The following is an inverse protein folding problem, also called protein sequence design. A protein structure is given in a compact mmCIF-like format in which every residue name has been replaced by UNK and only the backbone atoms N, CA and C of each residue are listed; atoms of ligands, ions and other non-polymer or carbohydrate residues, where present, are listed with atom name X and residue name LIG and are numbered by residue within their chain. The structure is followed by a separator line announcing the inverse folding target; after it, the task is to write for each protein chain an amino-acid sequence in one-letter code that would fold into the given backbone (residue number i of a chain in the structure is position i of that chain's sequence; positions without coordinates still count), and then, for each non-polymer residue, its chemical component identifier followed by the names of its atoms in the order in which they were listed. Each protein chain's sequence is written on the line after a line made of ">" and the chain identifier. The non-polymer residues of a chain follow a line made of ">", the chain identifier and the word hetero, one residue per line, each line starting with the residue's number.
data_IF_361642927985
#
_entry.id   IF_361642927985
#
_cell.length_a   1.000
_cell.length_b   1.000
_cell.length_c   1.000
_cell.angle_alpha   90.00
_cell.angle_beta   90.00
_cell.angle_gamma   90.00
#
_symmetry.space_group_name_H-M   'P 1'
#
loop_
_entity.id
_entity.type
_entity.pdbx_description
1 polymer ?
2 polymer ?
3 polymer ?
4 non-polymer ?
5 water ?
#
loop_
_entity_poly.entity_id
_entity_poly.type
_entity_poly.pdbx_seq_one_letter_code
_entity_poly.pdbx_strand_id
1 'polydeoxyribonucleotide' '(DT)(DC)(DG)(DC)(DG)' ?
2 'polydeoxyribonucleotide' '(DA)(DA)(DT)(DT)(DC)(DG)(DC)(DG)' ?
#
# COMPACT_ATOMS: atom_id res chain seq x y z
N UNK C 1 -18.92 -7.40 -1.21
CA UNK C 1 -19.39 -8.69 -1.80
C UNK C 1 -20.05 -9.62 -0.78
N UNK C 2 -19.26 -10.44 -0.09
CA UNK C 2 -19.80 -11.36 0.93
C UNK C 2 -20.56 -10.62 2.04
N UNK C 3 -21.86 -10.49 1.84
CA UNK C 3 -22.75 -9.92 2.84
C UNK C 3 -22.33 -8.56 3.39
N UNK C 4 -21.88 -8.58 4.64
CA UNK C 4 -21.74 -7.37 5.45
C UNK C 4 -20.63 -6.43 4.96
N UNK C 5 -19.58 -6.99 4.38
CA UNK C 5 -18.50 -6.20 3.81
C UNK C 5 -18.95 -5.45 2.55
N UNK C 6 -20.16 -5.76 2.08
CA UNK C 6 -20.77 -4.99 1.01
C UNK C 6 -21.37 -3.68 1.50
N UNK C 7 -21.95 -3.71 2.69
CA UNK C 7 -22.51 -2.52 3.32
C UNK C 7 -21.40 -1.53 3.66
N UNK C 8 -20.34 -2.03 4.29
CA UNK C 8 -19.15 -1.22 4.58
C UNK C 8 -18.57 -0.57 3.31
N UNK C 9 -18.48 -1.37 2.25
CA UNK C 9 -18.02 -0.88 0.97
C UNK C 9 -18.84 0.27 0.39
N UNK C 10 -20.16 0.10 0.34
CA UNK C 10 -21.04 1.16 -0.13
C UNK C 10 -20.88 2.41 0.74
N UNK C 11 -20.64 2.23 2.03
CA UNK C 11 -20.39 3.35 2.94
C UNK C 11 -19.15 4.16 2.54
N UNK C 12 -18.07 3.46 2.20
CA UNK C 12 -16.84 4.11 1.76
C UNK C 12 -17.01 4.87 0.44
N UNK C 13 -17.72 4.26 -0.51
CA UNK C 13 -18.02 4.90 -1.78
C UNK C 13 -18.90 6.13 -1.62
N UNK C 14 -19.82 6.06 -0.66
CA UNK C 14 -20.78 7.13 -0.39
C UNK C 14 -20.15 8.45 0.08
N UNK C 15 -18.98 8.37 0.73
CA UNK C 15 -18.32 9.55 1.28
C UNK C 15 -16.94 9.80 0.67
N UNK C 16 -16.53 8.96 -0.29
CA UNK C 16 -15.19 8.99 -0.91
C UNK C 16 -14.09 9.15 0.15
N UNK C 17 -14.07 8.21 1.10
CA UNK C 17 -13.05 8.19 2.17
C UNK C 17 -11.64 8.14 1.59
N UNK C 18 -10.76 8.97 2.14
CA UNK C 18 -9.33 8.81 1.89
C UNK C 18 -8.83 7.50 2.49
N UNK C 19 -7.68 7.02 2.02
CA UNK C 19 -7.15 5.73 2.44
C UNK C 19 -7.00 5.58 3.97
N UNK C 20 -6.61 6.65 4.64
CA UNK C 20 -6.59 6.65 6.09
C UNK C 20 -7.94 6.27 6.68
N UNK C 21 -8.98 7.00 6.30
CA UNK C 21 -10.31 6.78 6.86
C UNK C 21 -10.89 5.42 6.45
N UNK C 22 -10.46 4.90 5.30
CA UNK C 22 -10.87 3.55 4.88
C UNK C 22 -10.15 2.49 5.72
N UNK C 23 -8.89 2.75 6.05
CA UNK C 23 -8.08 1.84 6.85
C UNK C 23 -8.70 1.62 8.23
N UNK C 24 -9.32 2.66 8.75
CA UNK C 24 -10.07 2.57 10.01
C UNK C 24 -11.36 1.76 9.84
N UNK C 25 -11.98 1.86 8.66
CA UNK C 25 -13.17 1.09 8.34
C UNK C 25 -12.87 -0.41 8.20
N UNK C 26 -11.65 -0.73 7.80
CA UNK C 26 -11.17 -2.11 7.82
C UNK C 26 -11.08 -2.65 9.25
N UNK C 27 -10.54 -1.83 10.15
CA UNK C 27 -10.57 -2.14 11.59
C UNK C 27 -12.02 -2.38 12.04
N UNK C 28 -12.90 -1.45 11.67
CA UNK C 28 -14.33 -1.58 11.94
C UNK C 28 -14.89 -2.93 11.50
N UNK C 29 -14.82 -3.19 10.19
CA UNK C 29 -15.38 -4.41 9.61
C UNK C 29 -14.76 -5.69 10.18
N UNK C 30 -13.44 -5.70 10.31
CA UNK C 30 -12.73 -6.84 10.88
C UNK C 30 -13.26 -7.17 12.28
N UNK C 31 -13.51 -6.15 13.08
CA UNK C 31 -14.00 -6.35 14.45
C UNK C 31 -15.45 -6.79 14.52
N UNK C 32 -16.22 -6.54 13.46
CA UNK C 32 -17.57 -7.10 13.33
C UNK C 32 -17.52 -8.58 12.98
N UNK C 33 -16.44 -9.00 12.33
CA UNK C 33 -16.28 -10.39 11.90
C UNK C 33 -15.57 -11.26 12.93
N UNK C 34 -14.60 -10.68 13.62
CA UNK C 34 -13.82 -11.41 14.61
C UNK C 34 -13.94 -10.78 16.01
N UNK C 35 -15.12 -10.90 16.64
CA UNK C 35 -15.40 -10.18 17.88
C UNK C 35 -14.68 -10.77 19.11
N UNK C 36 -13.94 -11.86 18.89
CA UNK C 36 -13.07 -12.44 19.92
C UNK C 36 -11.69 -11.82 19.88
N UNK C 37 -11.30 -11.35 18.69
CA UNK C 37 -10.00 -10.73 18.48
C UNK C 37 -10.02 -9.24 18.78
N UNK C 38 -8.85 -8.68 19.09
CA UNK C 38 -8.75 -7.30 19.54
C UNK C 38 -7.89 -6.49 18.57
N UNK C 39 -8.56 -5.65 17.79
CA UNK C 39 -7.87 -4.85 16.78
C UNK C 39 -7.57 -3.45 17.29
N UNK C 40 -6.38 -2.96 16.99
CA UNK C 40 -6.06 -1.56 17.21
C UNK C 40 -5.62 -0.88 15.92
N UNK C 41 -5.93 0.40 15.79
CA UNK C 41 -5.46 1.20 14.67
C UNK C 41 -4.58 2.32 15.19
N UNK C 42 -3.43 2.52 14.57
CA UNK C 42 -2.59 3.66 14.90
C UNK C 42 -2.03 4.40 13.69
N UNK C 43 -1.83 5.70 13.85
CA UNK C 43 -1.38 6.56 12.76
C UNK C 43 0.15 6.72 12.70
N UNK C 44 0.85 6.09 13.63
CA UNK C 44 2.31 6.15 13.61
C UNK C 44 2.96 4.87 14.15
N UNK C 45 4.21 4.66 13.76
CA UNK C 45 5.08 3.70 14.42
C UNK C 45 6.51 4.26 14.31
N UNK C 46 7.28 4.17 15.39
CA UNK C 46 8.51 4.93 15.47
C UNK C 46 9.79 4.11 15.51
N UNK C 47 10.89 4.74 15.13
CA UNK C 47 12.15 4.06 14.88
C UNK C 47 12.68 3.25 16.05
N UNK C 48 12.33 3.65 17.27
CA UNK C 48 12.68 2.86 18.45
C UNK C 48 11.99 1.50 18.43
N UNK C 49 10.70 1.50 18.08
CA UNK C 49 9.94 0.27 17.95
C UNK C 49 10.57 -0.64 16.89
N UNK C 50 10.83 -0.06 15.72
CA UNK C 50 11.49 -0.80 14.64
C UNK C 50 12.83 -1.34 15.12
N UNK C 51 13.67 -0.45 15.64
CA UNK C 51 14.99 -0.83 16.16
C UNK C 51 14.95 -1.99 17.15
N UNK C 52 14.11 -1.88 18.18
CA UNK C 52 13.99 -2.96 19.14
C UNK C 52 13.49 -4.24 18.47
N UNK C 53 12.53 -4.10 17.56
CA UNK C 53 12.07 -5.23 16.74
C UNK C 53 13.22 -5.90 15.98
N UNK C 54 14.13 -5.09 15.47
CA UNK C 54 15.31 -5.58 14.74
C UNK C 54 16.30 -6.28 15.68
N UNK C 55 16.56 -5.65 16.82
CA UNK C 55 17.48 -6.20 17.81
C UNK C 55 17.03 -7.56 18.32
N UNK C 56 15.71 -7.77 18.39
CA UNK C 56 15.16 -9.04 18.86
C UNK C 56 15.43 -10.18 17.90
N UNK C 57 15.90 -9.84 16.70
CA UNK C 57 16.29 -10.85 15.72
C UNK C 57 17.81 -11.05 15.69
N UNK C 58 18.54 -9.94 15.77
CA UNK C 58 19.99 -10.00 15.85
C UNK C 58 20.54 -8.85 16.69
N UNK C 59 21.41 -9.16 17.65
CA UNK C 59 21.93 -8.14 18.59
C UNK C 59 22.82 -7.09 17.93
N UNK C 60 23.09 -7.27 16.63
CA UNK C 60 23.89 -6.30 15.89
C UNK C 60 23.02 -5.39 15.01
N UNK C 61 21.74 -5.72 14.92
CA UNK C 61 20.79 -4.97 14.11
C UNK C 61 20.11 -3.86 14.90
N UNK C 62 19.59 -2.85 14.21
CA UNK C 62 18.76 -1.85 14.84
C UNK C 62 19.46 -0.98 15.87
N UNK C 63 20.77 -0.89 15.79
CA UNK C 63 21.52 -0.04 16.69
C UNK C 63 21.88 1.31 16.08
N UNK C 64 20.86 2.08 15.73
CA UNK C 64 21.07 3.45 15.22
C UNK C 64 19.84 4.30 15.43
N UNK C 65 20.07 5.60 15.56
CA UNK C 65 19.02 6.57 15.83
C UNK C 65 19.73 7.91 15.99
N UNK C 66 19.37 8.89 15.17
CA UNK C 66 20.01 10.19 15.23
C UNK C 66 19.06 11.23 15.79
N UNK C 67 17.85 11.25 15.26
CA UNK C 67 16.78 12.06 15.81
C UNK C 67 15.88 11.19 16.70
N UNK C 68 15.99 11.38 18.02
CA UNK C 68 15.30 10.53 18.98
C UNK C 68 13.82 10.26 18.68
N UNK C 69 13.05 11.31 18.46
CA UNK C 69 11.60 11.18 18.30
C UNK C 69 11.21 10.76 16.88
N UNK C 70 12.07 9.99 16.23
CA UNK C 70 11.87 9.63 14.83
C UNK C 70 10.75 8.62 14.64
N UNK C 71 9.81 8.96 13.77
CA UNK C 71 8.69 8.09 13.44
C UNK C 71 8.49 8.01 11.93
N UNK C 72 7.64 7.06 11.52
CA UNK C 72 7.10 7.04 10.17
C UNK C 72 5.58 6.87 10.20
N UNK C 73 4.87 7.79 9.53
CA UNK C 73 3.42 7.79 9.48
C UNK C 73 2.93 7.43 8.07
N UNK C 74 2.73 6.15 7.74
CA UNK C 74 2.11 5.78 6.47
C UNK C 74 0.71 6.41 6.45
N UNK C 75 0.38 7.10 5.34
CA UNK C 75 -0.92 7.87 5.23
C UNK C 75 -2.16 6.98 5.31
N UNK C 76 -1.94 5.71 5.56
CA UNK C 76 -3.04 4.73 5.66
C UNK C 76 -3.09 4.13 7.06
N UNK C 77 -2.15 4.52 7.89
CA UNK C 77 -2.05 4.00 9.25
C UNK C 77 -1.68 2.53 9.33
N UNK C 78 -1.73 2.00 10.55
CA UNK C 78 -1.42 0.59 10.82
C UNK C 78 -2.58 -0.05 11.58
N UNK C 79 -3.10 -1.18 11.08
CA UNK C 79 -4.11 -1.95 11.78
C UNK C 79 -3.46 -3.18 12.39
N UNK C 80 -3.90 -3.57 13.59
CA UNK C 80 -3.24 -4.64 14.36
C UNK C 80 -4.23 -5.59 15.03
N UNK C 81 -3.76 -6.80 15.32
CA UNK C 81 -4.43 -7.70 16.25
C UNK C 81 -3.56 -7.99 17.45
N UNK C 82 -4.19 -8.31 18.57
CA UNK C 82 -3.48 -8.87 19.72
C UNK C 82 -3.52 -10.40 19.61
N UNK C 83 -2.36 -11.03 19.66
CA UNK C 83 -2.30 -12.47 19.61
C UNK C 83 -2.43 -13.14 20.98
N UNK C 84 -2.30 -14.46 21.01
CA UNK C 84 -2.51 -15.22 22.22
C UNK C 84 -1.47 -14.95 23.31
N UNK C 85 -0.40 -14.24 22.95
CA UNK C 85 0.65 -13.89 23.91
C UNK C 85 0.66 -12.40 24.20
N UNK C 86 -0.47 -11.74 23.93
CA UNK C 86 -0.59 -10.33 24.27
C UNK C 86 0.18 -9.39 23.37
N UNK C 87 1.14 -9.93 22.63
CA UNK C 87 1.84 -9.20 21.57
C UNK C 87 0.92 -8.69 20.46
N UNK C 88 1.34 -7.63 19.80
CA UNK C 88 0.55 -7.05 18.71
C UNK C 88 1.15 -7.33 17.33
N UNK C 89 0.30 -7.85 16.45
CA UNK C 89 0.72 -8.34 15.14
C UNK C 89 0.06 -7.51 14.04
N UNK C 90 0.87 -6.78 13.29
CA UNK C 90 0.32 -5.84 12.32
C UNK C 90 -0.36 -6.53 11.14
N UNK C 91 -1.65 -6.26 10.98
CA UNK C 91 -2.49 -6.92 9.98
C UNK C 91 -2.52 -6.14 8.67
N UNK C 92 -2.26 -4.85 8.74
CA UNK C 92 -2.32 -3.97 7.57
C UNK C 92 -1.44 -2.73 7.71
N UNK C 93 -0.88 -2.27 6.60
CA UNK C 93 -0.34 -0.92 6.51
C UNK C 93 -0.41 -0.43 5.07
N UNK C 94 -1.01 0.74 4.86
CA UNK C 94 -1.31 1.20 3.52
C UNK C 94 -0.86 2.63 3.27
N UNK C 95 -0.47 2.91 2.03
CA UNK C 95 -0.06 4.27 1.68
C UNK C 95 -0.64 4.63 0.32
N UNK C 96 -0.84 5.93 0.14
CA UNK C 96 -1.43 6.44 -1.09
C UNK C 96 -0.51 7.48 -1.74
N UNK C 97 -0.24 7.30 -3.03
CA UNK C 97 0.69 8.15 -3.76
C UNK C 97 0.05 8.68 -5.05
N UNK C 98 0.37 9.93 -5.39
CA UNK C 98 -0.09 10.52 -6.65
C UNK C 98 1.10 10.93 -7.52
N UNK C 99 0.96 10.79 -8.84
CA UNK C 99 1.91 11.40 -9.78
C UNK C 99 1.40 11.52 -11.22
N UNK C 100 1.48 12.74 -11.75
CA UNK C 100 1.14 12.95 -13.16
C UNK C 100 -0.09 13.80 -13.40
N UNK C 101 0.11 15.12 -13.49
CA UNK C 101 -0.99 16.05 -13.69
C UNK C 101 -1.52 16.01 -15.13
N UNK C 102 -0.76 15.33 -16.00
CA UNK C 102 -0.96 15.42 -17.46
C UNK C 102 -2.42 15.38 -17.91
N UNK C 103 -3.18 14.42 -17.40
CA UNK C 103 -4.58 14.31 -17.77
C UNK C 103 -5.39 15.58 -17.45
N UNK C 104 -5.13 16.17 -16.29
CA UNK C 104 -5.83 17.41 -15.92
C UNK C 104 -5.35 18.57 -16.80
N UNK C 105 -4.05 18.67 -16.99
CA UNK C 105 -3.47 19.71 -17.83
C UNK C 105 -3.98 19.72 -19.28
N UNK C 106 -3.93 18.56 -19.94
CA UNK C 106 -4.52 18.38 -21.26
C UNK C 106 -6.00 18.75 -21.24
N UNK C 107 -6.73 18.20 -20.27
CA UNK C 107 -8.17 18.45 -20.11
C UNK C 107 -8.54 19.94 -20.03
N UNK C 108 -7.60 20.77 -19.58
CA UNK C 108 -7.87 22.20 -19.40
C UNK C 108 -7.10 23.11 -20.36
N UNK C 109 -6.42 22.50 -21.34
CA UNK C 109 -5.76 23.29 -22.38
C UNK C 109 -4.44 23.92 -21.99
N UNK C 110 -4.04 23.76 -20.72
CA UNK C 110 -2.79 24.31 -20.23
C UNK C 110 -1.60 23.52 -20.75
N UNK C 111 -0.86 24.10 -21.68
CA UNK C 111 0.37 23.50 -22.16
C UNK C 111 1.55 23.80 -21.24
N UNK C 112 2.35 22.77 -20.97
CA UNK C 112 3.42 22.87 -19.98
C UNK C 112 4.80 22.90 -20.62
N UNK C 113 5.82 22.67 -19.79
CA UNK C 113 7.19 22.68 -20.29
C UNK C 113 7.81 24.06 -20.27
N UNK C 114 9.13 24.10 -20.15
CA UNK C 114 9.89 25.34 -20.00
C UNK C 114 9.44 26.47 -20.93
N UNK C 115 9.17 26.14 -22.19
CA UNK C 115 8.82 27.11 -23.21
C UNK C 115 7.32 27.06 -23.59
N UNK C 116 6.48 26.63 -22.64
CA UNK C 116 5.04 26.62 -22.84
C UNK C 116 4.49 25.88 -24.05
N UNK C 117 5.34 25.09 -24.72
CA UNK C 117 4.93 24.40 -25.93
C UNK C 117 4.65 22.90 -25.74
N UNK C 118 4.96 22.38 -24.56
CA UNK C 118 4.88 20.94 -24.33
C UNK C 118 3.47 20.49 -23.98
N UNK C 119 2.93 19.56 -24.76
CA UNK C 119 1.63 18.95 -24.42
C UNK C 119 1.74 18.05 -23.19
N UNK C 120 2.85 17.32 -23.11
CA UNK C 120 3.11 16.45 -21.96
C UNK C 120 4.23 17.03 -21.09
N UNK C 121 4.34 16.51 -19.87
CA UNK C 121 5.35 16.96 -18.91
C UNK C 121 6.28 15.82 -18.56
N UNK C 122 7.57 16.02 -18.80
CA UNK C 122 8.59 15.00 -18.55
C UNK C 122 8.48 14.46 -17.14
N UNK C 123 8.16 13.18 -17.02
CA UNK C 123 7.89 12.56 -15.72
C UNK C 123 9.09 12.58 -14.78
N UNK C 124 8.83 13.07 -13.57
CA UNK C 124 9.86 13.07 -12.52
C UNK C 124 9.81 11.82 -11.67
N UNK C 125 10.66 11.79 -10.66
CA UNK C 125 11.04 10.55 -9.99
C UNK C 125 10.76 10.52 -8.49
N UNK C 126 9.89 11.41 -8.01
CA UNK C 126 9.62 11.48 -6.58
C UNK C 126 9.05 10.17 -6.03
N UNK C 127 8.28 9.47 -6.83
CA UNK C 127 7.68 8.20 -6.40
C UNK C 127 8.67 7.15 -5.87
N UNK C 128 9.97 7.41 -6.04
CA UNK C 128 10.99 6.52 -5.49
C UNK C 128 11.06 6.60 -3.96
N UNK C 129 10.54 7.69 -3.40
CA UNK C 129 10.35 7.85 -1.95
C UNK C 129 9.59 6.69 -1.32
N UNK C 130 8.61 6.18 -2.05
CA UNK C 130 7.76 5.09 -1.56
C UNK C 130 8.55 3.90 -1.05
N UNK C 131 9.80 3.77 -1.47
CA UNK C 131 10.61 2.62 -1.09
C UNK C 131 11.10 2.62 0.36
N UNK C 132 11.26 3.80 0.97
CA UNK C 132 11.78 3.87 2.35
C UNK C 132 10.85 3.22 3.36
N UNK C 133 9.66 3.79 3.54
CA UNK C 133 8.63 3.21 4.39
C UNK C 133 8.43 1.70 4.17
N UNK C 134 8.45 1.27 2.91
CA UNK C 134 8.41 -0.16 2.60
C UNK C 134 9.56 -0.90 3.26
N UNK C 135 10.76 -0.33 3.18
CA UNK C 135 11.95 -0.90 3.83
C UNK C 135 11.79 -0.91 5.35
N UNK C 136 11.16 0.14 5.89
CA UNK C 136 10.93 0.24 7.33
C UNK C 136 10.00 -0.86 7.82
N UNK C 137 8.78 -0.88 7.29
CA UNK C 137 7.79 -1.86 7.71
C UNK C 137 8.21 -3.29 7.39
N UNK C 138 8.98 -3.47 6.32
CA UNK C 138 9.55 -4.78 5.98
C UNK C 138 10.60 -5.23 6.99
N UNK C 139 11.34 -4.27 7.54
CA UNK C 139 12.25 -4.54 8.66
C UNK C 139 11.51 -4.79 9.96
N UNK C 140 10.50 -3.97 10.22
CA UNK C 140 9.63 -4.15 11.38
C UNK C 140 9.09 -5.57 11.43
N UNK C 141 8.69 -6.09 10.27
CA UNK C 141 8.11 -7.43 10.19
C UNK C 141 9.08 -8.49 9.66
N UNK C 142 10.37 -8.27 9.90
CA UNK C 142 11.43 -9.19 9.46
C UNK C 142 11.32 -10.59 10.08
N UNK C 143 10.47 -10.74 11.08
CA UNK C 143 10.28 -12.03 11.74
C UNK C 143 8.93 -12.67 11.42
N UNK C 144 8.09 -11.94 10.69
CA UNK C 144 6.80 -12.45 10.25
C UNK C 144 6.94 -13.23 8.94
N UNK C 145 5.87 -13.94 8.56
CA UNK C 145 5.82 -14.63 7.28
C UNK C 145 4.81 -13.96 6.33
N UNK C 146 4.39 -12.75 6.70
CA UNK C 146 3.41 -11.99 5.91
C UNK C 146 3.76 -10.51 5.94
N UNK C 147 3.52 -9.83 4.82
CA UNK C 147 3.92 -8.44 4.65
C UNK C 147 2.76 -7.64 4.05
N UNK C 148 1.83 -7.18 4.89
CA UNK C 148 0.55 -6.64 4.42
C UNK C 148 0.63 -5.16 4.04
N UNK C 149 1.66 -4.83 3.24
CA UNK C 149 1.85 -3.47 2.77
C UNK C 149 1.16 -3.25 1.41
N UNK C 150 0.15 -2.38 1.39
CA UNK C 150 -0.55 -2.04 0.16
C UNK C 150 -0.29 -0.58 -0.24
N UNK C 151 0.28 -0.40 -1.42
CA UNK C 151 0.53 0.93 -1.96
C UNK C 151 -0.44 1.22 -3.11
N UNK C 152 -1.18 2.32 -2.98
CA UNK C 152 -2.18 2.71 -3.97
C UNK C 152 -1.70 3.87 -4.85
N UNK C 153 -1.69 3.65 -6.16
CA UNK C 153 -1.15 4.63 -7.10
C UNK C 153 -2.24 5.30 -7.93
N UNK C 154 -2.04 6.57 -8.26
CA UNK C 154 -2.83 7.19 -9.31
C UNK C 154 -2.22 8.47 -9.89
N UNK C 155 -2.70 8.85 -11.07
CA UNK C 155 -2.03 9.88 -11.86
C UNK C 155 -1.67 9.41 -13.27
N UNK C 156 -1.36 10.37 -14.14
CA UNK C 156 -0.96 10.06 -15.52
C UNK C 156 0.33 9.24 -15.61
N UNK C 157 1.18 9.35 -14.60
CA UNK C 157 2.44 8.61 -14.58
C UNK C 157 2.30 7.14 -14.18
N UNK C 158 1.07 6.67 -14.01
CA UNK C 158 0.84 5.26 -13.64
C UNK C 158 -0.24 4.55 -14.45
N UNK C 159 -0.40 4.96 -15.70
CA UNK C 159 -1.32 4.31 -16.63
C UNK C 159 -0.91 2.88 -16.98
N UNK C 160 -1.90 1.99 -17.04
CA UNK C 160 -1.67 0.59 -17.38
C UNK C 160 -2.36 0.18 -18.68
N UNK C 161 -3.20 1.07 -19.21
CA UNK C 161 -3.83 0.90 -20.51
C UNK C 161 -3.76 2.22 -21.27
N UNK C 162 -4.08 2.20 -22.55
CA UNK C 162 -3.91 3.37 -23.40
C UNK C 162 -5.15 4.24 -23.47
N UNK C 163 -5.01 5.51 -23.12
CA UNK C 163 -6.14 6.42 -22.99
C UNK C 163 -5.94 7.69 -23.80
N UNK C 164 -7.03 8.25 -24.31
CA UNK C 164 -6.95 9.49 -25.08
C UNK C 164 -7.80 10.62 -24.47
N UNK C 165 -7.12 11.62 -23.93
CA UNK C 165 -7.77 12.76 -23.29
C UNK C 165 -7.97 13.88 -24.29
N UNK C 166 -9.09 14.58 -24.20
CA UNK C 166 -9.47 15.55 -25.22
C UNK C 166 -9.46 17.00 -24.74
N UNK C 167 -8.50 17.75 -25.24
CA UNK C 167 -8.29 19.12 -24.80
C UNK C 167 -9.25 20.12 -25.45
N UNK C 168 -9.55 21.24 -24.76
CA UNK C 168 -10.80 22.00 -24.90
C UNK C 168 -11.16 22.38 -26.33
N UNK C 169 -10.13 22.60 -27.15
CA UNK C 169 -10.32 22.87 -28.58
C UNK C 169 -10.58 21.60 -29.38
N UNK C 170 -11.38 20.69 -28.80
CA UNK C 170 -11.77 19.48 -29.49
C UNK C 170 -10.67 18.48 -29.79
N UNK C 171 -9.42 18.87 -29.59
CA UNK C 171 -8.30 18.00 -29.93
C UNK C 171 -8.14 16.88 -28.92
N UNK C 172 -7.80 15.69 -29.40
CA UNK C 172 -7.49 14.57 -28.53
C UNK C 172 -5.98 14.41 -28.37
N UNK C 173 -5.56 13.73 -27.30
CA UNK C 173 -4.16 13.37 -27.12
C UNK C 173 -4.05 11.87 -26.86
N UNK C 174 -3.50 11.15 -27.82
CA UNK C 174 -3.11 9.75 -27.63
C UNK C 174 -2.06 9.66 -26.51
N UNK C 175 -2.45 9.05 -25.38
CA UNK C 175 -1.52 8.85 -24.27
C UNK C 175 -1.01 7.40 -24.21
N UNK C 176 0.25 7.22 -24.59
CA UNK C 176 0.83 5.89 -24.73
C UNK C 176 1.33 5.33 -23.40
N UNK C 177 0.59 4.36 -22.86
CA UNK C 177 0.81 3.89 -21.49
C UNK C 177 2.23 3.38 -21.21
N UNK C 178 2.94 3.00 -22.26
CA UNK C 178 4.27 2.42 -22.10
C UNK C 178 5.40 3.38 -22.46
N UNK C 179 5.13 4.68 -22.41
CA UNK C 179 6.18 5.67 -22.65
C UNK C 179 6.99 5.98 -21.42
N UNK C 180 8.31 5.91 -21.55
CA UNK C 180 9.20 6.40 -20.51
C UNK C 180 9.12 7.90 -20.29
N UNK C 181 8.46 8.60 -21.20
CA UNK C 181 8.23 10.03 -21.03
C UNK C 181 7.11 10.26 -20.01
N UNK C 182 6.40 9.18 -19.67
CA UNK C 182 5.20 9.26 -18.85
C UNK C 182 5.20 8.22 -17.73
N UNK C 183 5.12 6.95 -18.11
CA UNK C 183 5.01 5.84 -17.17
C UNK C 183 6.22 5.70 -16.21
N UNK C 184 5.94 5.83 -14.91
CA UNK C 184 6.96 5.64 -13.87
C UNK C 184 6.74 4.37 -13.05
N UNK C 185 5.91 3.46 -13.56
CA UNK C 185 5.53 2.26 -12.81
C UNK C 185 6.73 1.37 -12.48
N UNK C 186 7.72 1.37 -13.36
CA UNK C 186 8.91 0.53 -13.17
C UNK C 186 9.74 1.00 -11.99
N UNK C 187 9.51 2.24 -11.58
CA UNK C 187 10.19 2.80 -10.41
C UNK C 187 9.74 2.15 -9.11
N UNK C 188 8.70 1.33 -9.19
CA UNK C 188 8.16 0.66 -8.00
C UNK C 188 8.31 -0.86 -7.97
N UNK C 189 8.57 -1.46 -9.13
CA UNK C 189 8.51 -2.91 -9.26
C UNK C 189 9.64 -3.67 -8.58
N UNK C 190 10.56 -2.93 -7.99
CA UNK C 190 11.60 -3.53 -7.16
C UNK C 190 11.03 -3.99 -5.80
N UNK C 191 9.95 -3.34 -5.38
CA UNK C 191 9.33 -3.60 -4.08
C UNK C 191 8.66 -4.95 -3.96
N UNK C 192 8.07 -5.42 -5.05
CA UNK C 192 7.48 -6.75 -5.10
C UNK C 192 8.21 -7.69 -6.06
N UNK C 193 9.50 -7.45 -6.24
CA UNK C 193 10.36 -8.38 -6.99
C UNK C 193 9.88 -8.70 -8.40
N UNK C 194 9.15 -7.78 -9.00
CA UNK C 194 8.66 -8.00 -10.36
C UNK C 194 7.53 -8.99 -10.49
N UNK C 195 6.84 -9.27 -9.39
CA UNK C 195 5.64 -10.09 -9.41
C UNK C 195 4.44 -9.24 -9.84
N UNK C 196 3.24 -9.85 -9.97
CA UNK C 196 2.07 -9.10 -10.42
C UNK C 196 1.84 -7.75 -9.72
N UNK C 197 1.30 -6.79 -10.47
CA UNK C 197 0.97 -5.48 -9.94
C UNK C 197 -0.29 -5.48 -9.07
N UNK C 198 -1.46 -5.56 -9.68
CA UNK C 198 -2.70 -5.47 -8.90
C UNK C 198 -3.05 -6.82 -8.25
N UNK C 199 -2.31 -7.18 -7.21
CA UNK C 199 -2.34 -8.54 -6.70
C UNK C 199 -2.02 -8.62 -5.19
N UNK C 200 -2.67 -9.54 -4.51
CA UNK C 200 -2.38 -9.81 -3.10
C UNK C 200 -1.08 -10.59 -2.95
N UNK C 201 0.01 -9.87 -2.67
CA UNK C 201 1.31 -10.50 -2.44
C UNK C 201 1.71 -10.53 -0.95
N UNK C 202 0.71 -10.68 -0.08
CA UNK C 202 0.89 -10.64 1.37
C UNK C 202 1.71 -11.80 1.97
N UNK C 203 1.45 -13.01 1.53
CA UNK C 203 2.20 -14.17 2.04
C UNK C 203 3.58 -14.24 1.41
N UNK C 204 4.62 -14.31 2.24
CA UNK C 204 5.99 -14.16 1.77
C UNK C 204 6.51 -15.37 0.98
N UNK C 205 7.17 -15.10 -0.15
CA UNK C 205 7.79 -16.15 -0.94
C UNK C 205 9.14 -16.54 -0.33
N UNK C 206 9.33 -17.83 -0.14
CA UNK C 206 10.59 -18.35 0.40
C UNK C 206 11.46 -18.96 -0.69
N UNK C 207 12.09 -18.11 -1.49
CA UNK C 207 12.97 -18.59 -2.55
C UNK C 207 14.34 -19.03 -2.01
N UNK C 208 15.12 -19.72 -2.83
CA UNK C 208 16.43 -20.20 -2.43
C UNK C 208 17.48 -19.94 -3.50
N UNK C 209 18.73 -20.31 -3.25
CA UNK C 209 19.76 -20.23 -4.28
C UNK C 209 20.83 -21.31 -4.20
N UNK C 210 21.57 -21.31 -3.10
CA UNK C 210 22.48 -22.40 -2.80
C UNK C 210 21.89 -23.19 -1.62
N UNK C 211 22.71 -23.50 -0.62
CA UNK C 211 22.17 -23.83 0.69
C UNK C 211 21.41 -22.62 1.25
N UNK C 212 21.83 -21.43 0.81
CA UNK C 212 21.21 -20.17 1.22
C UNK C 212 19.76 -20.04 0.76
N UNK C 213 18.83 -20.43 1.64
CA UNK C 213 17.42 -20.09 1.49
C UNK C 213 17.13 -18.69 2.03
N UNK C 214 16.21 -17.97 1.39
CA UNK C 214 15.90 -16.61 1.81
C UNK C 214 14.41 -16.29 1.74
N UNK C 215 13.97 -15.37 2.60
CA UNK C 215 12.57 -14.92 2.58
C UNK C 215 12.44 -13.58 1.85
N UNK C 216 11.35 -13.43 1.11
CA UNK C 216 11.11 -12.21 0.35
C UNK C 216 9.85 -11.52 0.84
N UNK C 217 9.90 -10.20 0.93
CA UNK C 217 8.75 -9.44 1.40
C UNK C 217 8.25 -8.47 0.32
N UNK C 218 7.12 -8.81 -0.29
CA UNK C 218 6.63 -8.12 -1.47
C UNK C 218 5.45 -7.20 -1.19
N UNK C 219 5.67 -5.90 -1.29
CA UNK C 219 4.59 -4.92 -1.22
C UNK C 219 3.57 -5.21 -2.31
N UNK C 220 2.29 -5.20 -1.94
CA UNK C 220 1.21 -5.31 -2.92
C UNK C 220 0.95 -3.94 -3.56
N UNK C 221 1.18 -3.84 -4.87
CA UNK C 221 1.15 -2.55 -5.55
C UNK C 221 -0.03 -2.42 -6.52
N UNK C 222 -1.02 -1.61 -6.15
CA UNK C 222 -2.21 -1.48 -6.97
C UNK C 222 -2.25 -0.15 -7.75
N UNK C 223 -2.87 -0.19 -8.92
CA UNK C 223 -2.91 0.98 -9.79
C UNK C 223 -4.31 1.25 -10.30
N UNK C 224 -4.60 2.51 -10.58
CA UNK C 224 -5.73 2.85 -11.45
C UNK C 224 -5.23 3.06 -12.88
N UNK C 225 -5.22 1.98 -13.64
CA UNK C 225 -4.59 1.98 -14.95
C UNK C 225 -5.10 3.03 -15.92
N UNK C 226 -6.40 3.31 -15.87
CA UNK C 226 -7.01 4.27 -16.77
C UNK C 226 -6.77 5.72 -16.37
N UNK C 227 -5.86 5.94 -15.42
CA UNK C 227 -5.54 7.30 -15.01
C UNK C 227 -6.57 8.01 -14.15
N UNK C 228 -7.77 7.44 -14.05
CA UNK C 228 -8.80 7.97 -13.16
C UNK C 228 -8.45 7.77 -11.69
N UNK C 229 -9.28 8.33 -10.82
CA UNK C 229 -9.14 8.16 -9.38
C UNK C 229 -9.73 6.84 -8.89
N UNK C 230 -9.34 6.43 -7.69
CA UNK C 230 -9.76 5.17 -7.09
C UNK C 230 -11.19 5.18 -6.54
N UNK C 231 -11.93 4.09 -6.76
CA UNK C 231 -13.22 3.91 -6.10
C UNK C 231 -13.00 3.49 -4.65
N UNK C 232 -13.40 4.36 -3.73
CA UNK C 232 -13.26 4.13 -2.30
C UNK C 232 -13.77 2.77 -1.83
N UNK C 233 -14.75 2.21 -2.55
CA UNK C 233 -15.24 0.85 -2.26
C UNK C 233 -14.19 -0.20 -2.61
N UNK C 234 -13.62 -0.10 -3.81
CA UNK C 234 -12.63 -1.05 -4.28
C UNK C 234 -11.37 -1.02 -3.42
N UNK C 235 -10.91 0.20 -3.09
CA UNK C 235 -9.79 0.38 -2.17
C UNK C 235 -10.03 -0.39 -0.88
N UNK C 236 -11.21 -0.20 -0.30
CA UNK C 236 -11.63 -0.89 0.92
C UNK C 236 -11.63 -2.42 0.79
N UNK C 237 -12.21 -2.92 -0.30
CA UNK C 237 -12.31 -4.35 -0.51
C UNK C 237 -10.94 -5.02 -0.66
N UNK C 238 -10.01 -4.33 -1.32
CA UNK C 238 -8.62 -4.81 -1.43
C UNK C 238 -8.02 -4.89 -0.04
N UNK C 239 -8.02 -3.75 0.65
CA UNK C 239 -7.49 -3.66 2.01
C UNK C 239 -8.06 -4.72 2.95
N UNK C 240 -9.33 -5.02 2.78
CA UNK C 240 -9.97 -6.10 3.53
C UNK C 240 -9.39 -7.46 3.12
N UNK C 241 -9.22 -7.68 1.83
CA UNK C 241 -8.65 -8.92 1.33
C UNK C 241 -7.25 -9.15 1.89
N UNK C 242 -6.42 -8.11 1.88
CA UNK C 242 -5.05 -8.22 2.37
C UNK C 242 -5.01 -8.57 3.86
N UNK C 243 -5.82 -7.86 4.64
CA UNK C 243 -5.83 -8.04 6.09
C UNK C 243 -6.35 -9.40 6.54
N UNK C 244 -7.36 -9.92 5.85
CA UNK C 244 -7.84 -11.27 6.16
C UNK C 244 -6.79 -12.33 5.89
N UNK C 245 -6.07 -12.18 4.77
CA UNK C 245 -4.93 -13.03 4.47
C UNK C 245 -3.88 -12.93 5.58
N UNK C 246 -3.64 -11.70 6.01
CA UNK C 246 -2.73 -11.40 7.11
C UNK C 246 -3.11 -12.16 8.38
N UNK C 247 -4.41 -12.26 8.65
CA UNK C 247 -4.93 -13.01 9.78
C UNK C 247 -4.77 -14.51 9.58
N UNK C 248 -4.95 -14.97 8.34
CA UNK C 248 -4.88 -16.40 8.02
C UNK C 248 -3.49 -16.98 8.30
N UNK C 249 -2.46 -16.19 8.02
CA UNK C 249 -1.08 -16.57 8.26
C UNK C 249 -0.73 -16.44 9.76
N UNK C 250 -1.55 -15.69 10.49
CA UNK C 250 -1.32 -15.47 11.92
C UNK C 250 -2.13 -16.44 12.80
N UNK C 251 -2.87 -17.35 12.17
CA UNK C 251 -3.84 -18.19 12.88
C UNK C 251 -3.32 -19.15 13.94
N UNK C 252 -2.02 -19.43 13.91
CA UNK C 252 -1.38 -20.22 14.97
C UNK C 252 -1.47 -19.47 16.30
N UNK C 253 -1.26 -18.16 16.25
CA UNK C 253 -1.16 -17.32 17.43
C UNK C 253 -2.48 -16.60 17.74
N UNK C 254 -3.56 -17.01 17.08
CA UNK C 254 -4.89 -16.44 17.33
C UNK C 254 -5.94 -17.50 17.65
N UNK C 255 -5.49 -18.74 17.84
CA UNK C 255 -6.44 -19.82 18.09
C UNK C 255 -7.16 -19.67 19.42
N UNK C 256 -6.39 -19.63 20.51
CA UNK C 256 -6.92 -19.71 21.87
C UNK C 256 -8.02 -18.70 22.18
N UNK C 257 -7.79 -17.42 21.90
CA UNK C 257 -8.80 -16.42 22.19
C UNK C 257 -9.98 -16.45 21.21
N UNK C 258 -9.70 -16.87 19.97
CA UNK C 258 -10.76 -17.03 18.98
C UNK C 258 -11.65 -18.23 19.29
N UNK C 259 -11.14 -19.18 20.07
CA UNK C 259 -11.90 -20.36 20.46
C UNK C 259 -12.27 -20.38 21.95
N UNK C 260 -11.89 -19.33 22.68
CA UNK C 260 -12.12 -19.28 24.11
C UNK C 260 -12.60 -17.92 24.61
N UNK C 261 -13.08 -17.10 23.68
CA UNK C 261 -13.62 -15.78 24.02
C UNK C 261 -14.68 -15.37 22.98
X LIG D 1 0.66 9.56 0.83
#
# INVERSE_FOLDING_TARGET
>C
SQGVIGIFGDYAKAHDLAVGEVSKLVKKALSNEYPQLSFRYRDSIKKTEINEALKKIDPDLGGTLFVSNSSIKPDGGIVEVKDDYGEWRVVLVAEAKHQGKDIINIRNGLLVGKRGDQDLMAAGNAIERSHKNISEIANFMLSESHFPYVLFLEGSNFLTENISITRPDGRVVNLEYNSGILNRLDRLTAANYGMPINSNLCINKFVNHKDKSIMLQAASIYTQGDGREWDSKIMFEIMFDISTTSLRVLGRDLFEQLTSK
>D hetero
1 MN MN
#
